data_IF_787480820683
#
_entry.id   IF_787480820683
#
_cell.length_a   1.000
_cell.length_b   1.000
_cell.length_c   1.000
_cell.angle_alpha   90.00
_cell.angle_beta   90.00
_cell.angle_gamma   90.00
#
_symmetry.space_group_name_H-M   'P 1'
#
loop_
_entity.id
_entity.type
_entity.pdbx_description
1 polymer ?
#
# COMPACT_ATOMS: atom_id res chain seq x y z
N UNK A 1 2.75 6.28 20.69
CA UNK A 1 3.36 5.45 21.57
C UNK A 1 4.74 4.49 20.65
N UNK A 2 5.08 3.48 21.74
CA UNK A 2 6.17 2.68 21.21
C UNK A 2 5.45 2.00 20.46
N UNK A 3 6.71 1.50 19.00
CA UNK A 3 6.46 0.64 18.31
C UNK A 3 6.84 -1.19 19.50
N UNK A 4 6.31 -1.66 18.92
CA UNK A 4 6.84 -3.22 19.10
C UNK A 4 8.33 -3.64 18.70
N UNK A 5 8.91 -4.43 19.68
CA UNK A 5 10.25 -5.00 18.76
C UNK A 5 9.80 -5.87 17.24
N UNK A 6 10.18 -5.25 16.33
CA UNK A 6 9.98 -6.23 14.95
C UNK A 6 10.28 -7.77 14.95
N UNK A 7 11.54 -7.84 15.46
CA UNK A 7 11.88 -9.29 15.79
C UNK A 7 10.75 -10.59 16.67
N UNK A 8 10.32 -9.50 17.59
CA UNK A 8 9.91 -10.14 18.57
C UNK A 8 8.21 -10.38 18.49
N UNK A 9 7.46 -9.26 18.03
CA UNK A 9 6.15 -8.93 17.39
C UNK A 9 6.32 -8.50 15.93
N UNK A 10 6.24 -9.45 15.15
CA UNK A 10 5.91 -8.90 13.87
C UNK A 10 4.41 -8.45 13.41
N UNK A 11 3.55 -9.06 13.68
CA UNK A 11 2.19 -9.08 13.29
C UNK A 11 1.95 -7.31 13.93
N UNK A 12 2.15 -7.46 15.79
CA UNK A 12 1.59 -5.66 15.90
C UNK A 12 2.58 -5.10 15.48
N UNK A 13 4.08 -5.18 15.30
CA UNK A 13 4.45 -4.10 15.04
C UNK A 13 4.10 -3.70 13.22
N UNK A 14 3.78 -4.69 12.33
CA UNK A 14 3.34 -4.16 10.80
C UNK A 14 2.43 -3.11 11.07
N UNK A 15 1.41 -3.46 11.90
CA UNK A 15 0.19 -2.95 12.20
C UNK A 15 0.39 -1.63 12.50
N UNK A 16 1.08 -1.63 13.76
CA UNK A 16 1.75 -0.20 13.87
C UNK A 16 1.83 0.64 13.28
N UNK A 17 3.21 0.67 12.51
CA UNK A 17 3.55 1.13 11.32
C UNK A 17 2.80 1.55 10.79
N UNK A 18 2.20 0.66 9.89
CA UNK A 18 1.01 0.99 9.16
C UNK A 18 0.21 2.23 9.57
N UNK A 19 -0.58 1.91 10.70
CA UNK A 19 -1.18 2.61 11.52
C UNK A 19 -0.80 4.40 11.93
N UNK A 20 0.56 3.94 12.51
CA UNK A 20 1.34 5.67 12.89
C UNK A 20 1.72 5.94 11.38
N UNK A 21 2.23 5.37 10.72
CA UNK A 21 2.98 6.16 9.56
C UNK A 21 1.67 7.01 8.85
N UNK A 22 -0.12 6.77 8.87
CA UNK A 22 -0.95 6.71 7.91
C UNK A 22 -0.92 6.27 6.38
N UNK A 23 -0.34 5.19 6.42
CA UNK A 23 -0.18 4.96 5.00
C UNK A 23 -2.00 3.90 4.82
N UNK A 24 -2.45 3.24 5.61
CA UNK A 24 -3.95 2.60 5.82
C UNK A 24 -4.77 2.38 7.00
N UNK A 25 -5.70 2.03 6.95
CA UNK A 25 -7.11 1.75 8.12
C UNK A 25 -8.01 1.20 7.82
N UNK A 26 -8.19 0.12 8.87
CA UNK A 26 -9.48 -0.65 8.24
C UNK A 26 -10.45 -0.44 8.24
N UNK A 27 -11.40 -1.09 7.13
CA UNK A 27 -12.50 -0.33 6.70
C UNK A 27 -13.88 -0.94 7.09
N UNK A 28 -15.04 -0.65 7.35
CA UNK A 28 -16.18 -1.41 7.79
C UNK A 28 -16.30 -2.83 7.44
N UNK A 29 -15.71 -2.76 6.00
CA UNK A 29 -15.99 -4.38 5.67
C UNK A 29 -14.83 -5.32 6.11
N UNK A 30 -14.64 -6.30 6.64
CA UNK A 30 -13.95 -7.60 6.85
C UNK A 30 -13.38 -7.91 5.68
N UNK A 31 -11.54 -7.49 5.92
CA UNK A 31 -11.14 -8.24 5.09
C UNK A 31 -10.51 -6.92 3.81
N UNK A 32 -10.90 -5.61 4.47
CA UNK A 32 -10.71 -4.35 3.29
C UNK A 32 -10.16 -3.76 4.02
N UNK A 33 -9.23 -2.84 3.63
CA UNK A 33 -8.73 -1.41 3.87
C UNK A 33 -8.98 0.15 3.08
N UNK A 34 -9.20 0.83 3.69
CA UNK A 34 -9.00 2.04 3.23
C UNK A 34 -7.18 2.82 3.32
N UNK A 35 -6.86 2.81 1.99
CA UNK A 35 -5.64 3.14 1.86
C UNK A 35 -5.94 4.43 2.00
N UNK A 36 -4.81 5.46 3.36
CA UNK A 36 -4.85 6.46 3.22
C UNK A 36 -3.56 7.35 2.32
N UNK A 37 -3.92 9.51 2.13
CA UNK A 37 -3.53 9.64 0.90
C UNK A 37 -1.88 9.12 0.90
N UNK A 38 -1.13 9.14 2.12
CA UNK A 38 0.38 8.94 1.99
C UNK A 38 0.66 7.43 1.35
N UNK A 39 -0.14 6.42 1.69
CA UNK A 39 0.13 4.88 1.22
C UNK A 39 -0.39 5.13 -0.39
N UNK A 40 -1.33 5.85 -0.87
CA UNK A 40 -1.66 5.83 -2.13
C UNK A 40 -0.88 6.69 -2.98
N UNK A 41 -0.08 7.42 -2.42
CA UNK A 41 0.46 8.19 -2.94
C UNK A 41 2.52 7.34 -3.43
N UNK A 42 2.33 6.71 -2.77
CA UNK A 42 3.61 5.39 -2.80
C UNK A 42 2.96 4.24 -4.14
N UNK A 43 1.97 3.82 -4.07
CA UNK A 43 0.98 3.11 -4.97
C UNK A 43 1.21 3.83 -6.17
N UNK A 44 0.88 5.08 -6.22
CA UNK A 44 0.70 5.60 -7.68
C UNK A 44 2.10 5.91 -8.10
N UNK A 45 3.42 6.03 -7.59
CA UNK A 45 4.61 5.74 -7.65
C UNK A 45 4.81 4.70 -8.17
N UNK A 46 4.51 3.88 -7.48
CA UNK A 46 5.00 2.47 -8.21
C UNK A 46 4.24 1.69 -9.63
N UNK A 47 2.82 2.29 -9.81
CA UNK A 47 2.33 2.16 -10.60
C UNK A 47 2.62 2.76 -12.00
N UNK A 48 2.66 4.15 -11.79
CA UNK A 48 3.58 5.10 -12.90
C UNK A 48 4.79 4.63 -13.70
N UNK A 49 5.79 4.24 -12.50
CA UNK A 49 7.11 3.49 -12.45
C UNK A 49 7.25 2.01 -13.42
N UNK A 50 5.91 1.51 -13.15
CA UNK A 50 6.05 0.46 -14.08
C UNK A 50 5.15 0.06 -15.37
N UNK A 51 4.06 0.98 -15.42
CA UNK A 51 3.37 1.60 -16.08
C UNK A 51 4.39 1.78 -17.55
N UNK A 52 5.11 3.20 -17.15
CA UNK A 52 5.93 3.75 -18.44
C UNK A 52 7.04 2.62 -18.87
N UNK A 53 7.53 1.47 -17.83
CA UNK A 53 8.49 0.33 -18.71
C UNK A 53 7.57 -0.90 -19.45
N UNK A 54 6.28 -0.81 -18.72
CA UNK A 54 5.63 -1.84 -19.77
C UNK A 54 5.23 -0.76 -21.25
N UNK A 55 5.20 0.02 -21.33
CA UNK A 55 4.40 1.28 -22.44
C UNK A 55 5.33 1.45 -23.45
N UNK A 56 6.95 1.14 -22.79
CA UNK A 56 8.40 1.23 -23.43
C UNK A 56 8.60 0.07 -24.39
N UNK A 57 7.92 -1.46 -24.24
CA UNK A 57 7.77 -1.86 -24.41
C UNK A 57 7.29 -2.64 -25.91
N UNK A 58 5.89 -1.40 -26.10
CA UNK A 58 5.00 -1.30 -27.13
C UNK A 58 3.66 -1.85 -26.34
N UNK A 59 3.24 -2.38 -25.55
CA UNK A 59 2.19 -2.96 -24.73
C UNK A 59 1.05 -1.60 -24.52
N UNK A 60 -0.23 -1.71 -24.19
CA UNK A 60 -1.24 -0.71 -24.24
C UNK A 60 -2.07 -1.55 -22.53
N UNK A 61 -2.89 -0.93 -22.03
CA UNK A 61 -3.32 -0.98 -20.72
C UNK A 61 -4.75 -1.17 -21.77
N UNK A 62 -5.29 -1.96 -20.91
CA UNK A 62 -7.23 -1.92 -21.25
C UNK A 62 -7.21 -2.43 -19.97
N UNK A 63 -9.12 -1.99 -19.46
CA UNK A 63 -9.63 -2.39 -18.61
C UNK A 63 -10.80 -3.12 -19.09
N UNK A 64 -10.90 -4.31 -18.51
CA UNK A 64 -12.25 -5.18 -18.44
C UNK A 64 -12.83 -5.20 -17.38
N UNK A 65 -14.18 -5.85 -17.29
CA UNK A 65 -15.33 -6.11 -16.57
C UNK A 65 -14.74 -6.99 -15.15
#
# INVERSE_FOLDING_TARGET
>A
MALPTQSENFPAWYQEVVKQAELAENSIVRGSMVIKPYGFAIWERIQAAMDERIKATGHQNVMFP
#
